data_IF_687491899832
#
_entry.id   IF_687491899832
#
_cell.length_a   1.000
_cell.length_b   1.000
_cell.length_c   1.000
_cell.angle_alpha   90.00
_cell.angle_beta   90.00
_cell.angle_gamma   90.00
#
_symmetry.space_group_name_H-M   'P 1'
#
loop_
_entity.id
_entity.type
_entity.pdbx_description
1 polymer ?
#
# COMPACT_ATOMS: atom_id res chain seq x y z
N UNK A 1 -6.32 -3.06 -59.03
CA UNK A 1 -6.08 -4.25 -58.15
C UNK A 1 -4.42 -4.63 -59.05
N UNK A 2 -3.85 -5.52 -58.61
CA UNK A 2 -3.34 -6.00 -57.29
C UNK A 2 -1.86 -4.90 -56.92
N UNK A 3 -1.62 -4.61 -55.64
CA UNK A 3 -0.39 -5.42 -55.09
C UNK A 3 0.67 -5.70 -56.24
N UNK A 4 2.21 -5.90 -55.73
CA UNK A 4 2.86 -5.48 -54.49
C UNK A 4 4.29 -5.34 -55.06
N UNK A 5 5.68 -4.72 -54.37
CA UNK A 5 5.20 -3.98 -52.93
C UNK A 5 6.80 -3.43 -52.94
N UNK A 6 6.84 -2.54 -52.32
CA UNK A 6 8.15 -0.96 -52.10
C UNK A 6 8.74 -1.53 -50.55
N UNK A 7 10.01 -2.14 -50.63
CA UNK A 7 10.53 -2.06 -48.83
C UNK A 7 10.94 -1.11 -48.36
N UNK A 8 10.85 -0.23 -47.13
CA UNK A 8 10.78 0.60 -46.60
C UNK A 8 12.17 1.01 -46.12
N UNK A 9 12.27 2.10 -46.51
CA UNK A 9 13.98 2.39 -45.98
C UNK A 9 14.08 2.27 -44.39
N UNK A 10 15.93 2.01 -44.17
CA UNK A 10 16.36 1.35 -43.34
C UNK A 10 16.28 3.15 -42.24
N UNK A 11 15.39 3.21 -41.10
CA UNK A 11 15.55 4.27 -39.97
C UNK A 11 16.62 3.98 -38.87
N UNK A 12 17.83 4.84 -38.67
CA UNK A 12 18.36 4.88 -38.08
C UNK A 12 17.96 5.24 -36.85
N UNK A 13 18.16 5.04 -36.05
CA UNK A 13 17.40 5.13 -34.81
C UNK A 13 18.03 6.22 -33.87
N UNK A 14 17.58 7.58 -34.37
CA UNK A 14 18.37 8.37 -33.45
C UNK A 14 18.86 8.78 -31.90
N UNK A 15 19.36 8.62 -31.13
CA UNK A 15 19.40 8.72 -29.77
C UNK A 15 18.59 9.90 -29.30
N UNK A 16 17.20 9.26 -29.06
CA UNK A 16 16.27 10.24 -28.21
C UNK A 16 16.76 10.94 -26.69
N UNK A 17 16.97 11.48 -26.25
CA UNK A 17 17.68 12.53 -25.18
C UNK A 17 16.42 12.39 -24.73
N UNK A 18 16.16 11.83 -24.12
CA UNK A 18 15.42 11.64 -22.97
C UNK A 18 15.23 12.79 -21.57
N UNK A 19 14.54 13.57 -21.45
CA UNK A 19 14.57 15.09 -20.71
C UNK A 19 14.35 13.99 -19.05
N UNK A 20 15.49 15.01 -18.24
CA UNK A 20 15.72 14.40 -17.10
C UNK A 20 14.65 14.01 -16.36
N UNK A 21 13.47 14.69 -16.23
CA UNK A 21 12.42 15.26 -15.41
C UNK A 21 10.91 14.72 -15.10
N UNK A 22 10.52 13.96 -16.14
CA UNK A 22 8.83 13.36 -16.30
C UNK A 22 8.73 12.31 -16.64
N UNK A 23 9.45 11.47 -16.52
CA UNK A 23 9.47 9.32 -16.55
C UNK A 23 9.67 8.48 -15.59
N UNK A 24 10.05 9.13 -14.25
CA UNK A 24 10.59 8.39 -13.17
C UNK A 24 10.31 8.49 -11.59
N UNK A 25 8.78 8.85 -11.63
CA UNK A 25 8.90 8.65 -9.61
C UNK A 25 8.41 7.33 -9.25
N UNK A 26 7.35 6.10 -10.43
CA UNK A 26 7.17 5.05 -9.22
C UNK A 26 8.77 4.64 -9.08
N UNK A 27 9.60 4.74 -10.06
CA UNK A 27 10.54 3.67 -9.28
C UNK A 27 11.60 4.33 -8.34
N UNK A 28 11.43 5.25 -7.96
CA UNK A 28 12.22 5.68 -7.23
C UNK A 28 11.53 6.09 -5.68
N UNK A 29 10.31 6.13 -5.90
CA UNK A 29 9.55 6.62 -4.40
C UNK A 29 8.30 5.37 -3.81
N UNK A 30 8.37 4.87 -2.89
CA UNK A 30 7.66 3.90 -2.07
C UNK A 30 6.39 5.30 -1.27
N UNK A 31 5.49 5.04 -2.03
CA UNK A 31 4.08 5.96 -0.61
C UNK A 31 3.66 4.94 -0.02
N UNK A 32 3.93 3.67 0.25
CA UNK A 32 3.40 2.69 1.81
C UNK A 32 4.60 3.21 2.91
N UNK A 33 5.46 3.84 2.38
CA UNK A 33 7.10 3.78 3.14
C UNK A 33 7.24 5.40 3.64
N UNK A 34 6.58 5.97 2.74
CA UNK A 34 7.14 7.90 2.66
C UNK A 34 8.45 7.53 2.33
N UNK A 35 9.10 7.07 1.46
CA UNK A 35 11.02 6.78 1.54
C UNK A 35 10.81 6.76 -0.11
N UNK A 36 11.94 8.01 -0.23
CA UNK A 36 12.83 8.26 -1.86
C UNK A 36 13.91 7.22 -1.96
N UNK A 37 14.22 7.11 -3.02
CA UNK A 37 15.73 6.33 -2.98
C UNK A 37 16.47 6.92 -4.51
N UNK A 38 17.41 7.37 -4.10
CA UNK A 38 18.46 7.92 -5.53
C UNK A 38 18.26 7.03 -6.86
N UNK A 39 17.96 6.11 -7.05
CA UNK A 39 18.56 4.86 -7.98
C UNK A 39 17.52 3.82 -8.00
N UNK A 40 16.86 3.45 -9.63
CA UNK A 40 15.62 2.57 -8.57
C UNK A 40 15.80 0.73 -7.96
N UNK A 41 17.55 0.41 -8.79
CA UNK A 41 17.83 -0.82 -7.95
C UNK A 41 17.75 -0.17 -6.49
N UNK A 42 18.14 0.15 -5.55
CA UNK A 42 17.65 0.36 -3.98
C UNK A 42 16.07 0.48 -3.72
N UNK A 43 15.23 1.23 -4.61
CA UNK A 43 13.58 1.08 -4.88
C UNK A 43 13.62 -0.40 -4.40
N UNK A 44 13.44 -1.18 -5.54
CA UNK A 44 13.83 -2.52 -5.95
C UNK A 44 13.94 -3.12 -4.90
N UNK A 45 15.20 -3.19 -4.27
CA UNK A 45 15.88 -4.00 -3.03
C UNK A 45 14.62 -3.69 -1.80
N UNK A 46 14.39 -2.51 -1.69
CA UNK A 46 13.57 -2.14 -0.13
C UNK A 46 12.13 -2.99 -0.91
N UNK A 47 11.55 -2.39 -2.26
CA UNK A 47 10.02 -3.21 -2.42
C UNK A 47 10.43 -4.93 -2.60
N UNK A 48 11.51 -5.37 -2.00
CA UNK A 48 11.63 -6.75 -1.96
C UNK A 48 12.27 -7.08 -0.75
N UNK A 49 12.38 -5.81 0.16
CA UNK A 49 12.69 -6.16 1.95
C UNK A 49 11.60 -6.62 2.75
N UNK A 50 11.90 -7.60 3.40
CA UNK A 50 11.36 -7.46 4.76
C UNK A 50 10.38 -6.87 5.63
N UNK A 51 10.96 -5.37 5.94
CA UNK A 51 9.78 -4.68 6.17
C UNK A 51 9.19 -4.40 5.28
N UNK A 52 9.35 -3.65 4.22
CA UNK A 52 8.49 -3.57 3.21
C UNK A 52 7.27 -4.52 2.45
N UNK A 53 7.53 -5.38 2.87
CA UNK A 53 6.64 -7.05 2.78
C UNK A 53 5.61 -7.13 3.78
N UNK A 54 5.92 -6.92 5.21
CA UNK A 54 5.13 -6.84 6.31
C UNK A 54 4.82 -5.34 6.43
N UNK A 55 5.01 -4.42 6.23
CA UNK A 55 3.89 -2.95 6.46
C UNK A 55 3.10 -3.07 5.44
N UNK A 56 3.36 -3.76 3.81
CA UNK A 56 2.51 -3.71 2.51
C UNK A 56 1.08 -4.87 3.76
N UNK A 57 1.68 -5.83 3.94
CA UNK A 57 0.32 -6.95 4.52
C UNK A 57 -0.29 -6.03 5.26
N UNK A 58 0.39 -5.68 6.58
CA UNK A 58 -0.11 -4.66 7.29
C UNK A 58 -1.23 -3.72 7.29
N UNK A 59 -0.60 -2.89 5.77
CA UNK A 59 -1.85 -1.81 5.15
C UNK A 59 -3.03 -2.76 4.02
N UNK A 60 -2.86 -3.58 3.71
CA UNK A 60 -3.60 -4.75 3.03
C UNK A 60 -4.58 -5.32 4.03
N UNK A 61 -4.26 -5.77 5.07
CA UNK A 61 -5.23 -5.70 6.31
C UNK A 61 -6.28 -4.79 6.75
N UNK A 62 -5.64 -3.68 6.81
CA UNK A 62 -6.35 -2.49 7.21
C UNK A 62 -7.08 -1.74 6.21
N UNK A 63 -7.14 -2.24 5.05
CA UNK A 63 -7.80 -1.99 4.08
C UNK A 63 -9.30 -2.51 3.80
N UNK A 64 -8.95 -4.88 3.98
CA UNK A 64 -10.22 -5.07 4.18
C UNK A 64 -10.57 -4.78 5.19
N UNK A 65 -10.17 -4.36 6.59
CA UNK A 65 -11.05 -3.74 7.68
C UNK A 65 -11.61 -2.45 7.65
N UNK A 66 -10.93 -1.74 6.89
CA UNK A 66 -11.49 -0.27 6.64
C UNK A 66 -12.81 -0.38 5.95
N UNK A 67 -13.03 -1.76 5.27
CA UNK A 67 -14.85 -1.76 4.67
C UNK A 67 -15.51 -2.08 5.76
N UNK A 68 -15.66 -2.69 6.68
CA UNK A 68 -16.20 -3.84 7.54
C UNK A 68 -16.38 -2.60 9.05
N UNK A 69 -15.28 -1.89 9.48
CA UNK A 69 -15.29 -1.07 10.74
C UNK A 69 -15.82 0.47 10.46
N UNK A 70 -16.24 0.69 11.59
CA UNK A 70 -16.86 2.15 11.95
C UNK A 70 -15.05 2.92 11.35
N UNK A 71 -15.55 4.42 11.54
CA UNK A 71 -14.57 5.42 11.74
C UNK A 71 -13.65 5.50 12.50
N UNK A 72 -14.76 5.62 14.09
CA UNK A 72 -14.17 5.63 15.13
C UNK A 72 -13.35 4.26 15.64
N UNK A 73 -13.44 3.27 15.02
CA UNK A 73 -12.96 1.73 15.38
C UNK A 73 -11.18 1.61 14.09
N UNK A 74 -11.73 2.14 13.24
CA UNK A 74 -10.40 1.97 12.14
C UNK A 74 -9.34 2.89 12.62
N UNK A 75 -10.06 4.45 13.24
CA UNK A 75 -8.84 4.84 13.82
C UNK A 75 -8.08 4.77 15.18
N UNK A 76 -8.87 3.79 16.33
CA UNK A 76 -7.99 3.10 16.89
C UNK A 76 -7.43 2.39 16.38
N UNK A 77 -7.68 1.18 15.35
CA UNK A 77 -6.95 0.41 14.60
C UNK A 77 -5.34 1.02 14.04
N UNK A 78 -5.62 1.80 13.79
CA UNK A 78 -4.62 2.82 13.41
C UNK A 78 -3.57 3.08 13.91
N UNK A 79 -3.69 3.90 15.13
CA UNK A 79 -3.00 4.27 15.98
C UNK A 79 -1.87 3.25 16.42
N UNK A 80 -2.89 2.55 17.49
CA UNK A 80 -1.70 1.42 18.20
C UNK A 80 -2.62 0.48 18.85
N UNK A 81 -3.69 -0.18 17.82
CA UNK A 81 -4.87 -1.08 18.41
C UNK A 81 -5.48 -0.55 19.55
N UNK A 82 -5.76 0.23 19.71
CA UNK A 82 -6.99 0.69 21.00
C UNK A 82 -7.91 0.76 20.94
N UNK A 83 -8.96 -0.11 21.47
CA UNK A 83 -10.43 -0.09 21.71
C UNK A 83 -10.67 1.21 22.64
N UNK A 84 -11.15 2.13 21.67
CA UNK A 84 -11.83 3.31 23.31
C UNK A 84 -12.75 3.19 23.82
N UNK A 85 -13.97 1.82 23.85
CA UNK A 85 -14.89 1.51 24.20
C UNK A 85 -14.31 0.64 25.65
N UNK A 86 -13.51 -0.23 25.10
CA UNK A 86 -12.91 -1.31 25.94
C UNK A 86 -11.88 -0.46 26.79
N UNK A 87 -10.95 0.74 26.55
CA UNK A 87 -9.45 0.76 26.45
C UNK A 87 -8.54 -0.31 26.40
N UNK A 88 -9.02 -0.89 25.86
CA UNK A 88 -7.93 -2.08 25.64
C UNK A 88 -6.74 -1.99 24.53
N UNK A 89 -5.72 -1.69 24.48
CA UNK A 89 -4.60 -2.11 23.61
C UNK A 89 -3.94 -3.78 23.05
N UNK A 90 -4.04 -4.04 22.17
CA UNK A 90 -4.09 -5.16 21.45
C UNK A 90 -2.43 -5.44 21.08
N UNK A 91 -2.31 -6.48 20.80
CA UNK A 91 -0.40 -6.36 20.04
C UNK A 91 -0.93 -6.78 18.49
N UNK A 92 -1.99 -7.28 17.86
CA UNK A 92 -2.16 -7.22 16.21
C UNK A 92 -3.56 -7.00 15.84
N UNK A 93 -3.55 -6.53 14.37
CA UNK A 93 -4.71 -6.50 13.70
C UNK A 93 -5.54 -7.42 13.67
N UNK A 94 -5.39 -8.73 13.86
CA UNK A 94 -6.43 -9.82 14.07
C UNK A 94 -6.86 -10.02 15.28
N UNK A 95 -6.17 -9.77 16.77
CA UNK A 95 -6.69 -9.26 17.80
C UNK A 95 -7.61 -8.78 18.11
N UNK A 96 -7.10 -7.26 17.37
CA UNK A 96 -8.34 -6.20 17.30
C UNK A 96 -9.78 -6.35 16.71
N UNK A 97 -9.57 -7.14 15.10
CA UNK A 97 -11.08 -7.62 14.88
C UNK A 97 -11.50 -8.47 15.90
N UNK A 98 -10.74 -9.52 16.13
CA UNK A 98 -11.45 -10.44 17.19
C UNK A 98 -12.02 -10.18 18.48
N UNK A 99 -11.31 -8.83 18.86
CA UNK A 99 -11.84 -8.00 20.10
C UNK A 99 -13.57 -7.53 19.48
N UNK A 100 -13.32 -6.74 18.55
CA UNK A 100 -14.61 -5.92 18.19
C UNK A 100 -15.52 -6.36 17.97
N UNK A 101 -15.59 -8.04 17.39
CA UNK A 101 -16.23 -9.19 16.69
C UNK A 101 -16.90 -9.87 18.15
N UNK A 102 -16.25 -9.54 19.28
CA UNK A 102 -16.19 -10.32 20.63
C UNK A 102 -17.51 -10.31 21.50
N UNK A 103 -18.59 -10.82 22.13
CA UNK A 103 -19.47 -11.02 23.00
C UNK A 103 -19.01 -9.09 24.08
N UNK A 104 -17.66 -9.66 24.73
CA UNK A 104 -17.59 -9.07 25.78
C UNK A 104 -17.67 -7.41 24.79
N UNK A 105 -17.19 -6.79 23.96
CA UNK A 105 -17.09 -5.56 23.31
C UNK A 105 -18.32 -5.32 23.25
N UNK A 106 -19.56 -5.99 21.95
CA UNK A 106 -20.58 -5.96 21.91
C UNK A 106 -21.57 -5.92 23.12
N UNK A 107 -21.41 -5.94 24.27
CA UNK A 107 -22.10 -5.83 25.50
C UNK A 107 -21.90 -3.63 26.03
N UNK A 108 -20.50 -4.05 25.76
CA UNK A 108 -19.79 -2.33 26.16
C UNK A 108 -20.00 -1.54 25.04
N UNK A 109 -20.62 -1.91 24.15
CA UNK A 109 -21.50 -1.24 23.26
C UNK A 109 -22.75 -0.67 23.31
N UNK A 110 -23.71 -1.78 23.65
CA UNK A 110 -24.52 -1.40 23.93
C UNK A 110 -25.15 -0.65 25.37
N UNK A 111 -23.79 -0.71 26.04
CA UNK A 111 -24.23 0.14 27.27
C UNK A 111 -23.29 1.21 27.91
N UNK A 112 -23.66 1.64 26.58
CA UNK A 112 -22.85 3.27 26.60
C UNK A 112 -23.79 4.35 25.21
#
# INVERSE_FOLDING_TARGET
TPLSSLKPPRVEAAPVVASPYQRRDSDRYCGLCAAWFNNPLMAQQHYDGKKHKKNAARVALLEQLGTTLDMGELRGLRRNYRCTICSVSLNSIEQYHAHLKGSKHQTNLKNK
#
